data_IF_768388013101
#
_entry.id   IF_768388013101
#
_cell.length_a   1.000
_cell.length_b   1.000
_cell.length_c   1.000
_cell.angle_alpha   90.00
_cell.angle_beta   90.00
_cell.angle_gamma   90.00
#
_symmetry.space_group_name_H-M   'P 1'
#
loop_
_entity.id
_entity.type
_entity.pdbx_description
1 polymer ?
#
# COMPACT_ATOMS: atom_id res chain seq x y z
N UNK A 1 -12.60 -21.35 -12.39
CA UNK A 1 -12.32 -20.56 -13.21
C UNK A 1 -12.43 -19.38 -12.10
N UNK A 2 -11.77 -18.35 -12.77
CA UNK A 2 -11.64 -16.74 -11.52
C UNK A 2 -11.61 -15.60 -11.95
N UNK A 3 -12.71 -15.08 -11.87
CA UNK A 3 -13.18 -13.88 -12.05
C UNK A 3 -12.83 -12.75 -11.31
N UNK A 4 -12.37 -11.36 -11.88
CA UNK A 4 -12.05 -10.06 -10.92
C UNK A 4 -13.26 -9.15 -11.76
N UNK A 5 -13.69 -8.62 -10.69
CA UNK A 5 -14.56 -7.24 -10.10
C UNK A 5 -13.63 -6.53 -10.38
N UNK A 6 -13.40 -5.31 -11.40
CA UNK A 6 -12.78 -4.07 -11.88
C UNK A 6 -13.88 -2.78 -11.63
N UNK A 7 -13.78 -2.08 -10.42
CA UNK A 7 -14.34 -1.07 -9.89
C UNK A 7 -13.44 0.21 -10.64
N UNK A 8 -13.90 1.05 -11.59
CA UNK A 8 -13.16 2.13 -11.96
C UNK A 8 -14.10 3.26 -11.61
N UNK A 9 -13.78 4.39 -11.60
CA UNK A 9 -14.47 5.62 -11.38
C UNK A 9 -15.86 6.45 -11.84
N UNK A 10 -16.21 5.13 -13.30
CA UNK A 10 -17.13 5.38 -14.02
C UNK A 10 -17.85 4.55 -14.14
N UNK A 11 -17.65 3.05 -14.63
CA UNK A 11 -18.40 1.70 -14.30
C UNK A 11 -17.67 0.56 -14.05
N UNK A 12 -18.88 -0.27 -13.21
CA UNK A 12 -17.72 -1.42 -12.59
C UNK A 12 -17.61 -2.94 -13.87
N UNK A 13 -16.90 -3.53 -14.12
CA UNK A 13 -16.58 -4.53 -15.41
C UNK A 13 -15.97 -5.84 -14.66
N UNK A 14 -16.84 -6.93 -14.94
CA UNK A 14 -16.14 -8.51 -14.80
C UNK A 14 -14.73 -8.82 -15.69
N UNK A 15 -14.21 -9.41 -15.50
CA UNK A 15 -12.56 -10.19 -16.03
C UNK A 15 -12.72 -11.45 -15.78
N UNK A 16 -12.28 -12.05 -16.67
CA UNK A 16 -11.51 -13.57 -16.69
C UNK A 16 -10.30 -13.42 -16.15
N UNK A 17 -9.82 -14.03 -14.73
CA UNK A 17 -8.18 -13.89 -14.80
C UNK A 17 -7.61 -15.27 -14.60
N UNK A 18 -8.34 -16.11 -14.38
CA UNK A 18 -7.88 -17.64 -14.51
C UNK A 18 -8.65 -18.82 -15.09
N UNK A 19 -8.98 -19.40 -16.26
CA UNK A 19 -9.80 -20.14 -16.24
C UNK A 19 -8.46 -22.03 -16.45
N UNK A 20 -8.64 -22.59 -15.67
CA UNK A 20 -7.35 -24.14 -15.39
C UNK A 20 -8.35 -24.93 -14.72
N UNK A 21 -7.85 -25.79 -14.59
CA UNK A 21 -8.11 -27.38 -14.08
C UNK A 21 -7.62 -26.85 -12.19
N UNK A 22 -8.33 -27.97 -11.79
CA UNK A 22 -7.55 -28.02 -10.32
C UNK A 22 -6.19 -28.52 -10.06
N UNK A 23 -5.71 -29.14 -11.06
CA UNK A 23 -4.16 -29.81 -10.84
C UNK A 23 -2.99 -28.63 -11.20
N UNK A 24 -3.95 -27.79 -12.31
CA UNK A 24 -2.75 -26.69 -12.64
C UNK A 24 -3.40 -25.75 -11.67
N UNK A 25 -4.08 -25.51 -10.84
CA UNK A 25 -4.47 -24.40 -9.75
C UNK A 25 -3.43 -24.78 -8.71
N UNK A 26 -3.32 -26.13 -8.11
CA UNK A 26 -2.61 -26.64 -6.58
C UNK A 26 -1.73 -26.18 -6.43
N UNK A 27 -0.36 -25.63 -7.67
CA UNK A 27 1.00 -25.51 -7.39
C UNK A 27 1.47 -23.43 -7.36
N UNK A 28 -0.18 -23.17 -8.02
CA UNK A 28 -0.18 -21.63 -7.33
C UNK A 28 -0.83 -21.27 -5.91
N UNK A 29 -1.22 -22.09 -5.20
CA UNK A 29 -1.84 -21.91 -3.89
C UNK A 29 -0.70 -21.66 -2.85
N UNK A 30 -0.95 -21.20 -1.93
CA UNK A 30 -0.19 -21.11 -0.34
C UNK A 30 -0.98 -21.53 0.31
N UNK A 31 -0.50 -22.29 1.86
CA UNK A 31 -0.91 -22.16 2.75
C UNK A 31 -0.36 -21.17 3.98
N UNK A 32 -1.00 -20.67 4.69
CA UNK A 32 -0.89 -20.11 5.75
C UNK A 32 -1.49 -20.18 6.63
N UNK A 33 -1.32 -20.84 8.56
CA UNK A 33 -1.92 -20.99 9.24
C UNK A 33 -3.09 -22.10 8.94
N UNK A 34 -2.82 -22.90 8.07
CA UNK A 34 -4.52 -23.75 7.91
C UNK A 34 -4.92 -22.95 6.66
N UNK A 35 -4.74 -22.05 6.29
CA UNK A 35 -5.36 -21.13 5.46
C UNK A 35 -4.75 -21.14 3.95
N UNK A 36 -5.66 -21.93 3.05
CA UNK A 36 -5.08 -22.15 1.06
C UNK A 36 -5.79 -20.83 0.98
N UNK A 37 -4.76 -19.98 -0.03
CA UNK A 37 -5.15 -18.48 -0.28
C UNK A 37 -4.26 -18.69 -1.90
N UNK A 38 -5.20 -18.14 -3.07
CA UNK A 38 -3.98 -17.62 -4.52
C UNK A 38 -3.55 -16.28 -4.16
N UNK A 39 -2.10 -16.15 -4.50
CA UNK A 39 -1.63 -14.56 -4.65
C UNK A 39 -2.17 -14.47 -5.97
N UNK A 40 -2.98 -13.31 -5.77
CA UNK A 40 -3.18 -12.34 -6.83
C UNK A 40 -2.14 -12.29 -8.01
N UNK A 41 -1.06 -11.62 -7.31
CA UNK A 41 0.62 -11.34 -8.39
C UNK A 41 0.70 -13.13 -9.02
N UNK A 42 0.63 -13.89 -8.89
CA UNK A 42 0.53 -15.27 -9.69
C UNK A 42 -0.56 -15.14 -11.01
N UNK A 43 -1.62 -14.60 -10.99
CA UNK A 43 -2.54 -14.87 -11.79
C UNK A 43 -2.61 -13.45 -12.39
N UNK A 44 -2.22 -12.31 -12.06
CA UNK A 44 -2.67 -10.98 -13.20
C UNK A 44 -1.05 -10.90 -13.64
N UNK A 45 -1.31 -10.47 -15.34
CA UNK A 45 -0.25 -10.61 -16.39
C UNK A 45 0.31 -8.99 -15.94
N UNK A 46 2.04 -9.43 -16.22
CA UNK A 46 3.17 -7.99 -15.75
C UNK A 46 2.54 -6.89 -16.63
N UNK A 47 2.01 -6.92 -17.19
CA UNK A 47 1.58 -5.89 -18.23
C UNK A 47 0.25 -5.04 -17.20
N UNK A 48 -0.62 -5.66 -16.41
CA UNK A 48 -1.58 -5.18 -15.48
C UNK A 48 -1.39 -5.33 -14.26
N UNK A 49 -0.08 -5.07 -13.94
CA UNK A 49 0.97 -4.96 -12.76
C UNK A 49 1.39 -3.37 -12.68
N UNK A 50 1.00 -2.72 -13.78
CA UNK A 50 1.34 -1.35 -14.31
C UNK A 50 0.79 -0.30 -12.83
N UNK A 51 0.95 -0.48 -12.07
CA UNK A 51 1.02 0.65 -11.04
C UNK A 51 1.07 1.93 -11.47
N UNK A 52 0.61 2.44 -11.96
CA UNK A 52 1.31 4.64 -12.21
C UNK A 52 2.56 4.32 -11.56
N UNK A 53 3.74 4.95 -11.96
CA UNK A 53 5.21 5.34 -11.09
C UNK A 53 4.64 6.04 -10.02
N UNK A 54 4.61 5.92 -9.20
CA UNK A 54 4.84 6.63 -7.58
C UNK A 54 4.64 8.31 -7.98
N UNK A 55 6.15 8.28 -8.99
CA UNK A 55 6.17 9.99 -9.52
C UNK A 55 5.21 10.72 -10.12
N UNK A 56 4.08 9.46 -10.85
CA UNK A 56 2.94 10.19 -11.71
C UNK A 56 1.67 10.13 -10.45
N UNK A 57 1.71 9.47 -9.88
CA UNK A 57 0.94 10.00 -8.53
C UNK A 57 0.07 11.03 -8.35
N UNK A 58 -0.80 11.48 -8.04
CA UNK A 58 -1.26 12.57 -7.09
C UNK A 58 -1.32 12.80 -5.76
N UNK A 59 -0.57 13.87 -4.82
CA UNK A 59 -0.70 14.34 -3.73
C UNK A 59 -2.19 14.21 -3.56
N UNK A 60 -2.59 13.80 -2.52
CA UNK A 60 -4.10 13.15 -1.73
C UNK A 60 -3.85 14.35 -0.81
N UNK A 61 -3.49 13.81 0.45
CA UNK A 61 -2.69 15.00 1.50
C UNK A 61 -1.65 15.16 1.81
N UNK A 62 -1.01 16.04 2.38
CA UNK A 62 0.36 16.04 2.75
C UNK A 62 0.35 16.92 4.47
N UNK A 63 1.76 16.55 5.20
CA UNK A 63 2.02 17.44 6.24
C UNK A 63 3.16 18.01 6.76
N UNK A 64 3.72 18.56 6.83
CA UNK A 64 5.71 19.08 6.94
C UNK A 64 5.44 19.32 8.30
N UNK A 65 6.78 18.55 8.62
CA UNK A 65 7.65 18.56 10.13
C UNK A 65 8.76 19.05 10.16
N UNK A 66 9.31 19.87 10.44
CA UNK A 66 10.93 20.32 10.51
C UNK A 66 11.11 20.25 8.68
N UNK A 67 12.11 19.71 8.38
CA UNK A 67 13.01 19.62 7.01
C UNK A 67 12.02 18.61 6.61
N UNK A 68 11.29 17.51 7.11
CA UNK A 68 10.17 16.54 6.24
C UNK A 68 8.86 16.78 5.80
N UNK A 69 8.64 16.42 4.59
CA UNK A 69 7.82 16.30 3.96
C UNK A 69 6.82 15.15 4.39
N UNK A 70 5.67 14.62 4.80
CA UNK A 70 5.27 13.51 4.65
C UNK A 70 3.92 13.49 3.77
N UNK A 71 4.19 13.04 2.51
CA UNK A 71 2.73 12.85 1.38
C UNK A 71 2.21 11.80 1.38
N UNK A 72 0.75 11.30 1.29
CA UNK A 72 0.05 10.56 0.96
C UNK A 72 -0.02 10.58 -0.71
N UNK A 73 -0.19 9.38 -1.46
CA UNK A 73 -0.92 9.47 -2.60
C UNK A 73 -1.75 8.86 -2.83
N UNK A 74 -2.82 9.16 -4.04
CA UNK A 74 -3.93 8.69 -4.79
C UNK A 74 -4.16 7.10 -3.99
N UNK A 75 -2.98 6.14 -3.81
CA UNK A 75 -3.55 5.02 -3.69
C UNK A 75 -3.09 4.54 -2.35
N UNK A 76 -2.96 5.59 -1.65
CA UNK A 76 -2.49 5.73 -0.01
C UNK A 76 -1.30 5.17 0.21
N UNK A 77 -0.19 5.10 -0.62
CA UNK A 77 1.07 4.85 -0.41
C UNK A 77 1.83 6.38 0.16
N UNK A 78 2.42 6.27 0.87
CA UNK A 78 3.49 7.25 2.06
C UNK A 78 4.85 7.25 1.46
N UNK A 79 4.98 8.74 0.82
CA UNK A 79 6.47 9.34 0.74
C UNK A 79 6.78 10.13 1.20
N UNK A 80 8.10 10.43 2.11
CA UNK A 80 8.65 11.32 3.23
C UNK A 80 9.84 12.00 1.91
N UNK A 81 9.99 13.17 1.86
CA UNK A 81 10.71 13.99 1.53
C UNK A 81 11.32 14.73 2.62
N UNK A 82 12.59 14.94 1.99
CA UNK A 82 14.04 16.10 3.37
C UNK A 82 14.22 16.83 2.74
N UNK A 83 13.79 17.99 3.10
CA UNK A 83 14.18 19.30 1.97
C UNK A 83 14.33 19.29 0.04
N UNK A 84 12.90 18.69 0.45
CA UNK A 84 12.04 18.24 -1.47
C UNK A 84 13.01 17.19 -1.92
N UNK A 85 13.67 16.56 -1.39
CA UNK A 85 14.30 14.46 -1.99
C UNK A 85 13.71 14.13 -1.43
N UNK A 86 13.57 13.02 -2.12
CA UNK A 86 12.32 12.09 -1.88
C UNK A 86 13.55 10.76 -1.13
N UNK A 87 13.17 10.70 0.13
CA UNK A 87 14.00 9.22 0.84
C UNK A 87 13.71 8.32 0.33
N UNK A 88 14.79 7.21 -0.01
CA UNK A 88 14.45 5.52 -0.21
C UNK A 88 13.35 5.16 0.80
N UNK A 89 13.91 5.16 2.06
CA UNK A 89 12.74 4.80 3.51
C UNK A 89 11.82 5.87 4.46
N UNK A 90 11.06 5.96 4.19
CA UNK A 90 9.75 6.24 4.78
C UNK A 90 10.04 5.87 6.58
N UNK A 91 10.17 4.20 6.16
CA UNK A 91 9.60 3.92 7.72
C UNK A 91 10.54 4.48 8.75
N UNK A 92 11.87 4.30 9.33
CA UNK A 92 12.52 4.64 10.35
C UNK A 92 12.23 6.22 10.51
N UNK A 93 12.33 7.14 9.89
CA UNK A 93 11.76 8.58 9.63
C UNK A 93 10.72 8.76 9.84
N UNK A 94 9.35 8.19 9.55
CA UNK A 94 8.35 8.33 9.87
C UNK A 94 8.17 7.58 11.78
N UNK A 95 8.63 6.79 12.55
CA UNK A 95 8.59 6.20 13.71
C UNK A 95 9.65 7.42 14.61
N UNK A 96 10.64 7.82 14.01
CA UNK A 96 10.84 9.28 14.93
C UNK A 96 9.97 10.47 15.25
N UNK A 97 9.51 10.98 13.69
CA UNK A 97 8.63 11.77 13.61
C UNK A 97 7.25 11.39 14.80
N UNK A 98 7.06 10.14 14.29
CA UNK A 98 5.78 9.69 15.69
C UNK A 98 6.04 9.92 17.18
N UNK A 99 7.66 9.39 16.90
CA UNK A 99 7.88 9.57 18.63
C UNK A 99 7.87 11.16 19.13
N UNK A 100 8.12 12.10 18.20
CA UNK A 100 8.98 13.54 18.57
C UNK A 100 7.56 14.21 18.74
N UNK A 101 6.30 13.61 17.79
CA UNK A 101 4.81 14.37 17.73
C UNK A 101 4.01 13.65 18.78
N UNK A 102 4.69 12.62 19.25
CA UNK A 102 3.35 11.61 20.02
C UNK A 102 2.80 10.75 19.53
N UNK A 103 2.89 10.56 18.40
CA UNK A 103 1.39 9.54 17.59
C UNK A 103 2.67 7.68 17.75
N UNK A 104 1.42 7.20 18.55
CA UNK A 104 1.64 5.72 18.70
C UNK A 104 2.03 4.85 17.67
N UNK A 105 3.80 4.34 17.19
CA UNK A 105 3.65 3.28 16.30
C UNK A 105 2.86 2.14 16.43
N UNK A 106 2.28 1.86 17.18
CA UNK A 106 1.54 0.42 17.60
C UNK A 106 0.18 0.54 16.80
N UNK A 107 -0.04 -0.54 16.86
CA UNK A 107 -1.73 -0.44 16.32
C UNK A 107 -3.03 -0.90 17.65
N UNK A 108 -3.92 -1.19 17.16
CA UNK A 108 -4.85 -2.10 18.66
C UNK A 108 -4.53 -3.03 18.95
N UNK A 109 -3.83 -3.89 17.81
CA UNK A 109 -3.91 -5.36 18.63
C UNK A 109 -1.99 -5.54 18.81
N UNK A 110 -1.17 -4.32 19.28
CA UNK A 110 -0.08 -4.31 19.82
C UNK A 110 0.57 -4.43 18.38
N UNK A 111 0.84 -4.74 17.20
CA UNK A 111 1.69 -4.60 16.60
C UNK A 111 1.93 -3.48 15.49
N UNK A 112 3.47 -3.50 15.22
CA UNK A 112 3.55 -1.91 14.69
C UNK A 112 3.10 -1.81 13.15
N UNK A 113 2.61 -0.74 13.10
CA UNK A 113 2.37 0.54 12.45
C UNK A 113 3.08 0.20 11.23
N UNK A 114 2.13 -0.48 9.65
CA UNK A 114 2.89 0.08 8.27
C UNK A 114 3.52 1.25 8.13
N UNK A 115 4.13 1.61 6.71
CA UNK A 115 4.52 2.63 6.65
C UNK A 115 2.98 3.72 6.24
N UNK A 116 2.05 3.17 5.51
CA UNK A 116 0.91 3.88 5.02
C UNK A 116 0.29 4.13 6.23
N UNK A 117 -0.21 2.74 7.64
CA UNK A 117 -1.45 3.57 8.40
C UNK A 117 0.16 4.58 9.46
N UNK A 118 0.85 4.43 9.77
CA UNK A 118 1.56 5.33 10.33
C UNK A 118 1.88 6.83 9.89
N UNK A 119 2.35 6.75 8.56
CA UNK A 119 2.04 7.96 7.81
C UNK A 119 0.59 8.98 7.75
N UNK A 120 -0.55 7.98 7.43
CA UNK A 120 -1.42 8.56 7.65
C UNK A 120 -1.92 9.04 8.78
N UNK A 121 -1.78 8.55 10.05
CA UNK A 121 -2.04 9.41 11.41
C UNK A 121 -0.88 10.32 11.38
N UNK A 122 0.64 10.52 11.92
CA UNK A 122 0.97 11.73 11.35
C UNK A 122 0.65 12.87 10.69
N UNK A 123 0.05 12.53 8.94
CA UNK A 123 -0.35 13.77 8.25
C UNK A 123 -1.46 14.23 9.26
N UNK A 124 -2.48 13.31 9.92
CA UNK A 124 -3.62 13.73 11.01
C UNK A 124 -3.36 14.21 11.70
N UNK A 125 -2.67 13.98 12.44
CA UNK A 125 -1.83 14.80 13.70
C UNK A 125 -1.12 16.06 13.46
N UNK A 126 -0.62 16.28 12.43
CA UNK A 126 0.07 17.86 11.71
C UNK A 126 -0.88 18.51 11.05
N UNK A 127 -1.79 18.13 10.27
CA UNK A 127 -3.24 19.11 9.74
C UNK A 127 -4.28 18.74 10.52
#
# INVERSE_FOLDING_TARGET
MILQIVLDENEPSIREVLNCSTDELIPMLRDVNGSTYLPVNKILKPAERQSTPLEQMKEVASALWSSFQVTQLENGSIIVRDDGHLLPQAKPVLRDIARQIGVNPMNSMGNAKNTRSLGSDIIKALG
#
